data_IF_052600204848
#
_entry.id   IF_052600204848
#
_cell.length_a   1.000
_cell.length_b   1.000
_cell.length_c   1.000
_cell.angle_alpha   90.00
_cell.angle_beta   90.00
_cell.angle_gamma   90.00
#
_symmetry.space_group_name_H-M   'P 1'
#
loop_
_entity.id
_entity.type
_entity.pdbx_description
1 polymer ?
#
# COMPACT_ATOMS: atom_id res chain seq x y z
N UNK A 1 81.92 13.19 69.69
CA UNK A 1 80.38 13.10 70.12
C UNK A 1 79.38 13.98 69.75
N UNK A 2 78.37 13.67 69.74
CA UNK A 2 77.89 12.36 68.63
C UNK A 2 76.84 13.03 68.22
N UNK A 3 76.11 12.58 67.04
CA UNK A 3 75.10 12.64 66.50
C UNK A 3 73.80 13.55 66.80
N UNK A 4 72.61 13.47 65.91
CA UNK A 4 71.80 12.80 64.81
C UNK A 4 71.26 13.86 64.34
N UNK A 5 70.79 13.86 62.68
CA UNK A 5 70.11 14.48 62.06
C UNK A 5 68.85 13.20 61.57
N UNK A 6 67.79 13.73 60.95
CA UNK A 6 67.29 14.75 60.51
C UNK A 6 66.47 15.47 60.90
N UNK A 7 64.47 15.78 59.99
CA UNK A 7 64.15 16.04 58.75
C UNK A 7 63.26 16.97 58.54
N UNK A 8 63.06 17.78 57.36
CA UNK A 8 62.19 18.16 57.17
C UNK A 8 60.75 19.09 57.08
N UNK A 9 60.48 19.95 56.47
CA UNK A 9 59.97 20.38 55.09
C UNK A 9 60.36 21.67 54.62
N UNK A 10 60.81 21.69 53.76
CA UNK A 10 60.96 23.09 52.75
C UNK A 10 59.76 22.85 51.66
N UNK A 11 59.04 24.43 51.39
CA UNK A 11 58.96 25.19 51.51
C UNK A 11 58.86 26.15 50.26
N UNK A 12 58.02 27.49 50.58
CA UNK A 12 57.83 28.82 49.54
C UNK A 12 56.75 28.31 48.82
N UNK A 13 56.36 29.47 47.98
CA UNK A 13 55.60 29.45 46.66
C UNK A 13 55.93 29.80 45.60
N UNK A 14 55.67 30.24 44.55
CA UNK A 14 56.09 30.71 43.15
C UNK A 14 54.70 31.82 42.38
N UNK A 15 54.25 32.03 41.73
CA UNK A 15 53.94 32.90 40.65
C UNK A 15 53.20 32.00 39.24
N UNK A 16 52.41 32.96 38.86
CA UNK A 16 51.13 32.56 37.96
C UNK A 16 52.07 32.68 36.71
N UNK A 17 51.31 31.91 35.98
CA UNK A 17 51.25 32.61 33.75
C UNK A 17 49.94 31.52 33.57
N UNK A 18 49.61 32.84 32.34
CA UNK A 18 48.17 32.78 32.24
C UNK A 18 48.05 32.38 30.43
N UNK A 19 47.60 31.40 30.18
CA UNK A 19 47.79 30.43 28.89
C UNK A 19 46.47 30.63 27.99
N UNK A 20 46.75 30.78 26.95
CA UNK A 20 45.30 31.27 25.93
C UNK A 20 45.40 29.43 24.93
N UNK A 21 44.25 29.06 25.04
CA UNK A 21 43.95 28.12 24.56
C UNK A 21 43.00 28.23 23.43
N UNK A 22 43.31 28.71 22.10
CA UNK A 22 42.05 28.84 21.14
C UNK A 22 41.68 27.51 20.55
N UNK A 23 41.00 26.88 21.14
CA UNK A 23 40.57 25.73 20.49
C UNK A 23 39.59 25.98 19.36
N UNK A 24 40.10 25.83 18.53
CA UNK A 24 39.25 25.51 17.03
C UNK A 24 38.60 24.32 16.90
N UNK A 25 37.09 24.42 16.93
CA UNK A 25 36.25 23.28 17.13
C UNK A 25 36.01 23.44 15.14
N UNK A 26 36.84 22.78 14.53
CA UNK A 26 36.69 22.40 12.84
C UNK A 26 36.35 20.96 13.53
N UNK A 27 34.39 20.39 13.47
CA UNK A 27 33.84 19.49 14.02
C UNK A 27 32.54 18.91 12.97
N UNK A 28 32.96 18.87 11.86
CA UNK A 28 31.84 18.23 10.93
C UNK A 28 30.75 19.11 11.26
N UNK A 29 30.48 19.38 10.37
CA UNK A 29 28.96 19.57 9.63
C UNK A 29 28.12 18.61 9.40
N UNK A 30 27.48 17.95 10.43
CA UNK A 30 26.52 16.88 10.19
C UNK A 30 25.69 16.42 8.96
N UNK A 31 25.81 15.83 7.79
CA UNK A 31 25.04 15.72 7.17
C UNK A 31 23.66 15.25 7.36
N UNK A 32 22.43 16.26 7.81
CA UNK A 32 21.17 15.93 8.00
C UNK A 32 21.41 15.44 6.47
N UNK A 33 20.75 14.20 7.08
CA UNK A 33 20.43 13.75 5.16
C UNK A 33 18.70 14.02 5.42
N UNK A 34 18.47 15.63 4.75
CA UNK A 34 16.89 15.67 4.52
C UNK A 34 16.29 14.56 3.57
N UNK A 35 15.80 13.53 4.42
CA UNK A 35 14.82 12.58 3.76
C UNK A 35 13.71 13.23 3.54
N UNK A 36 13.14 13.04 2.17
CA UNK A 36 12.04 14.03 1.62
C UNK A 36 10.63 13.15 2.15
N UNK A 37 9.87 13.94 2.69
CA UNK A 37 8.29 13.50 3.02
C UNK A 37 8.21 12.70 4.07
N UNK A 38 8.86 13.26 5.15
CA UNK A 38 8.39 12.16 6.76
C UNK A 38 7.29 12.99 6.94
N UNK A 39 6.41 13.98 6.32
CA UNK A 39 5.20 14.24 6.82
C UNK A 39 3.93 14.50 5.50
N UNK A 40 3.01 14.29 5.94
CA UNK A 40 2.10 13.21 6.45
C UNK A 40 1.46 12.06 5.83
N UNK A 41 1.80 11.21 6.67
CA UNK A 41 0.47 10.05 6.42
C UNK A 41 -1.00 10.37 6.56
N UNK A 42 -1.12 10.41 5.04
CA UNK A 42 -2.65 10.53 5.01
C UNK A 42 -3.66 10.30 5.50
N UNK A 43 -3.70 8.95 6.18
CA UNK A 43 -4.22 7.71 6.41
C UNK A 43 -4.57 8.52 8.22
N UNK A 44 -3.45 9.38 8.84
CA UNK A 44 -3.60 9.65 9.76
C UNK A 44 -4.80 10.65 10.13
N UNK A 45 -4.86 11.70 9.48
CA UNK A 45 -6.01 12.63 9.43
C UNK A 45 -7.03 12.77 8.61
N UNK A 46 -7.16 11.73 7.64
CA UNK A 46 -8.04 11.84 6.72
C UNK A 46 -8.86 10.07 6.90
N UNK A 47 -9.75 10.09 6.95
CA UNK A 47 -10.75 9.24 7.00
C UNK A 47 -11.15 8.44 6.15
N UNK A 48 -10.89 6.91 5.53
CA UNK A 48 -11.08 6.67 3.85
C UNK A 48 -12.72 6.50 3.29
N UNK A 49 -13.03 6.46 2.13
CA UNK A 49 -14.06 6.89 1.40
C UNK A 49 -15.08 5.56 1.67
N UNK A 50 -16.43 5.17 1.78
CA UNK A 50 -16.84 3.89 1.82
C UNK A 50 -17.70 4.30 -0.05
N UNK A 51 -17.90 3.62 -0.68
CA UNK A 51 -18.59 3.64 -2.01
C UNK A 51 -19.62 3.26 -1.77
N UNK A 52 -21.16 3.72 -1.64
CA UNK A 52 -22.18 3.05 -1.86
C UNK A 52 -22.79 3.00 -3.62
N UNK A 53 -21.80 2.86 -4.37
CA UNK A 53 -21.80 2.23 -5.65
C UNK A 53 -21.45 0.80 -5.51
N UNK A 54 -20.67 0.13 -4.40
CA UNK A 54 -20.36 -1.43 -4.06
C UNK A 54 -20.79 -2.12 -4.23
N UNK A 55 -20.32 -3.15 -4.94
CA UNK A 55 -21.29 -4.65 -4.85
C UNK A 55 -21.28 -5.12 -3.73
N UNK A 56 -21.03 -5.01 -2.60
CA UNK A 56 -21.55 -5.44 -1.33
C UNK A 56 -22.55 -4.47 -0.96
N UNK A 57 -22.12 -3.02 -1.01
CA UNK A 57 -23.54 -2.47 -0.80
C UNK A 57 -25.38 -2.85 -1.56
N UNK A 58 -24.76 -2.68 -3.43
CA UNK A 58 -26.10 -3.38 -4.28
C UNK A 58 -26.72 -4.93 -3.73
N UNK A 59 -25.33 -6.02 -3.30
CA UNK A 59 -25.79 -6.80 -2.34
C UNK A 59 -26.96 -7.27 -1.19
N UNK A 60 -25.70 -6.23 -0.20
CA UNK A 60 -26.75 -6.16 1.02
C UNK A 60 -28.39 -5.44 0.55
N UNK A 61 -28.53 -4.54 0.12
CA UNK A 61 -29.61 -3.88 -0.51
C UNK A 61 -31.21 -5.05 -1.10
N UNK A 62 -29.96 -5.84 -2.22
CA UNK A 62 -30.62 -6.80 -2.67
C UNK A 62 -31.45 -8.20 -1.73
N UNK A 63 -30.98 -8.64 -0.68
CA UNK A 63 -30.69 -9.27 0.32
C UNK A 63 -32.03 -8.48 1.44
N UNK A 64 -31.41 -7.13 1.70
CA UNK A 64 -33.15 -6.43 2.33
C UNK A 64 -34.74 -6.54 1.43
N UNK A 65 -34.42 -6.31 0.03
CA UNK A 65 -35.47 -6.35 -1.10
C UNK A 65 -35.81 -7.75 -1.00
N UNK A 66 -34.92 -8.55 -0.65
CA UNK A 66 -35.69 -10.08 -0.89
C UNK A 66 -36.23 -10.42 0.84
N UNK A 67 -36.00 -9.73 2.00
CA UNK A 67 -36.38 -10.18 3.03
C UNK A 67 -35.30 -11.28 3.37
N UNK A 68 -34.26 -11.38 3.06
CA UNK A 68 -33.06 -12.22 3.71
C UNK A 68 -32.30 -11.25 4.42
N UNK A 69 -32.83 -10.83 5.59
CA UNK A 69 -32.34 -10.01 7.08
C UNK A 69 -30.75 -10.78 7.34
N UNK A 70 -30.66 -12.01 7.19
CA UNK A 70 -29.15 -12.45 7.71
C UNK A 70 -28.08 -11.92 6.61
N UNK A 71 -28.34 -12.13 5.22
CA UNK A 71 -27.51 -11.53 4.29
C UNK A 71 -27.51 -10.19 4.30
N UNK A 72 -28.59 -9.31 4.28
CA UNK A 72 -28.65 -8.32 4.22
C UNK A 72 -27.79 -7.73 6.03
N UNK A 73 -27.76 -7.89 6.62
CA UNK A 73 -26.59 -7.92 8.21
C UNK A 73 -25.45 -8.42 7.85
N UNK A 74 -25.67 -9.02 7.17
CA UNK A 74 -23.69 -9.45 6.67
C UNK A 74 -23.31 -9.12 5.36
N UNK A 75 -23.81 -8.87 4.42
CA UNK A 75 -23.34 -7.97 3.34
C UNK A 75 -23.19 -6.46 3.71
N UNK A 76 -24.31 -6.05 4.89
CA UNK A 76 -23.95 -4.85 5.07
C UNK A 76 -23.04 -4.63 6.25
N UNK A 77 -22.30 -5.71 6.77
CA UNK A 77 -21.02 -5.53 7.60
C UNK A 77 -19.72 -5.25 7.22
N UNK A 78 -19.46 -5.93 5.50
CA UNK A 78 -19.07 -5.43 4.59
C UNK A 78 -19.06 -4.14 3.89
N UNK A 79 -19.81 -3.77 3.50
CA UNK A 79 -20.36 -2.85 2.88
C UNK A 79 -20.22 -1.53 3.43
N UNK A 80 -20.48 -1.17 4.81
CA UNK A 80 -19.81 -0.17 5.42
C UNK A 80 -18.38 -0.05 5.81
N UNK A 81 -17.51 -0.78 5.40
CA UNK A 81 -16.17 -0.71 5.53
C UNK A 81 -15.34 -0.06 4.49
N UNK A 82 -14.33 0.77 4.55
CA UNK A 82 -13.92 1.12 3.02
C UNK A 82 -13.20 0.14 2.64
N UNK A 83 -13.39 0.34 0.99
CA UNK A 83 -13.08 -0.92 0.42
C UNK A 83 -11.64 0.58 -0.60
N UNK A 84 -11.43 -0.76 -1.64
CA UNK A 84 -10.61 0.26 -2.74
C UNK A 84 -11.36 -0.27 -3.70
N UNK A 85 -11.56 0.59 -5.09
CA UNK A 85 -12.47 1.08 -6.05
C UNK A 85 -11.61 0.67 -7.09
N UNK A 86 -11.87 -0.62 -8.11
CA UNK A 86 -11.00 -1.70 -9.06
C UNK A 86 -11.29 -0.51 -9.73
N UNK A 87 -10.31 0.35 -10.60
CA UNK A 87 -10.35 0.77 -12.11
C UNK A 87 -9.72 0.15 -13.11
N UNK A 88 -10.95 -0.84 -13.76
CA UNK A 88 -10.29 -1.07 -15.17
C UNK A 88 -10.71 -0.77 -16.55
N UNK A 89 -10.10 -0.94 -17.71
CA UNK A 89 -11.07 0.00 -18.92
C UNK A 89 -11.60 -1.03 -19.52
N UNK A 90 -11.89 -2.53 -19.09
CA UNK A 90 -13.17 -2.87 -19.91
C UNK A 90 -14.46 -2.36 -19.08
N UNK A 91 -14.51 -1.45 -17.98
CA UNK A 91 -15.73 -1.43 -17.13
C UNK A 91 -15.40 0.35 -17.74
N UNK A 92 -14.34 0.75 -17.42
CA UNK A 92 -14.69 2.25 -17.44
C UNK A 92 -12.49 2.96 -18.51
N UNK A 93 -13.65 2.64 -20.08
CA UNK A 93 -12.43 3.06 -21.09
C UNK A 93 -11.55 4.05 -21.01
N UNK A 94 -10.98 4.48 -21.87
CA UNK A 94 -10.27 6.08 -22.16
C UNK A 94 -11.49 7.00 -22.60
N UNK A 95 -11.47 7.63 -22.32
CA UNK A 95 -12.66 8.93 -22.61
C UNK A 95 -13.43 8.99 -21.93
N UNK A 96 -13.84 8.10 -20.92
CA UNK A 96 -14.63 7.74 -19.82
C UNK A 96 -14.39 7.79 -18.34
N UNK A 97 -12.97 7.18 -18.42
CA UNK A 97 -12.40 7.22 -16.58
C UNK A 97 -12.42 8.47 -16.24
N UNK A 98 -11.37 9.59 -16.47
CA UNK A 98 -11.77 10.84 -16.36
C UNK A 98 -12.94 11.61 -15.34
N UNK A 99 -14.20 11.32 -16.03
CA UNK A 99 -15.48 11.62 -15.56
C UNK A 99 -16.02 10.66 -14.66
N UNK A 100 -15.43 9.54 -14.32
CA UNK A 100 -15.87 8.11 -13.13
C UNK A 100 -15.04 8.55 -12.01
N UNK A 101 -13.78 8.62 -11.99
CA UNK A 101 -12.96 9.11 -10.69
C UNK A 101 -12.94 10.33 -10.24
N UNK A 102 -13.18 11.09 -11.19
CA UNK A 102 -13.37 12.97 -10.95
C UNK A 102 -14.70 12.85 -10.15
N UNK A 103 -15.99 12.28 -10.08
CA UNK A 103 -16.99 12.49 -9.71
C UNK A 103 -16.96 11.47 -7.86
N UNK A 104 -16.44 10.65 -8.20
CA UNK A 104 -16.08 9.72 -6.65
C UNK A 104 -14.82 10.79 -5.90
N UNK A 105 -13.83 10.93 -6.45
CA UNK A 105 -13.24 12.53 -5.45
C UNK A 105 -13.75 13.67 -5.43
N UNK A 106 -14.85 13.90 -5.67
CA UNK A 106 -15.75 15.08 -5.75
C UNK A 106 -17.00 14.61 -4.62
N UNK A 107 -17.09 12.99 -4.63
CA UNK A 107 -18.61 12.51 -3.81
C UNK A 107 -17.46 12.60 -2.38
N UNK A 108 -16.23 12.25 -2.06
CA UNK A 108 -15.63 11.49 -1.11
C UNK A 108 -15.01 12.88 -0.40
N UNK A 109 -14.93 14.33 -1.47
CA UNK A 109 -14.16 15.38 -0.90
C UNK A 109 -15.39 16.43 0.05
N UNK A 110 -16.76 16.29 -1.06
CA UNK A 110 -17.63 16.70 0.15
C UNK A 110 -17.98 16.11 1.59
N UNK A 111 -17.31 14.86 1.95
CA UNK A 111 -17.45 14.34 3.06
C UNK A 111 -15.98 14.23 3.76
N UNK A 112 -15.46 15.03 3.56
CA UNK A 112 -14.20 15.02 4.16
C UNK A 112 -13.13 13.76 3.91
N UNK A 113 -13.46 13.17 2.81
CA UNK A 113 -12.60 11.38 2.69
C UNK A 113 -12.00 11.48 1.96
N UNK A 114 -11.13 10.41 2.00
CA UNK A 114 -10.59 10.33 0.53
C UNK A 114 -10.62 8.87 -0.04
N UNK A 115 -10.97 8.92 -1.33
CA UNK A 115 -10.93 7.67 -1.86
C UNK A 115 -9.70 6.73 -2.26
N UNK A 116 -9.64 5.46 -2.32
CA UNK A 116 -8.43 4.46 -2.80
C UNK A 116 -9.16 3.81 -3.88
N UNK A 117 -8.45 4.07 -4.99
CA UNK A 117 -8.26 3.32 -6.07
C UNK A 117 -7.74 2.08 -6.66
N UNK A 118 -7.86 1.11 -6.94
CA UNK A 118 -7.12 0.41 -7.12
C UNK A 118 -6.53 0.44 -8.77
N UNK A 119 -5.39 1.19 -9.69
CA UNK A 119 -5.32 1.01 -10.70
C UNK A 119 -5.05 -0.11 -11.62
N UNK A 120 -5.83 -0.89 -12.23
CA UNK A 120 -5.84 -2.32 -12.73
C UNK A 120 -5.89 -2.06 -14.35
N UNK A 121 -5.21 -1.63 -15.09
CA UNK A 121 -4.60 -1.69 -16.78
C UNK A 121 -3.75 -2.57 -17.70
N UNK A 122 -2.99 -2.45 -16.91
CA UNK A 122 -1.71 -2.49 -17.55
C UNK A 122 -1.83 -3.61 -18.83
N UNK A 123 -1.14 -3.48 -19.97
CA UNK A 123 -0.52 -4.21 -20.95
C UNK A 123 -0.68 -5.87 -20.38
N UNK A 124 -1.49 -6.69 -21.13
CA UNK A 124 -0.64 -8.08 -20.95
C UNK A 124 -1.54 -8.28 -19.28
N UNK A 125 -1.98 -7.97 -18.72
CA UNK A 125 -3.37 -7.84 -17.39
C UNK A 125 -3.34 -9.55 -17.18
N UNK A 126 -2.14 -9.90 -16.11
CA UNK A 126 -2.76 -11.42 -15.37
C UNK A 126 -2.48 -12.60 -16.18
N UNK A 127 -1.49 -11.71 -17.45
CA UNK A 127 -0.83 -12.89 -18.34
C UNK A 127 -1.12 -13.82 -19.67
N UNK A 128 -2.81 -13.62 -19.61
CA UNK A 128 -4.10 -14.34 -19.53
C UNK A 128 -4.49 -15.02 -18.79
N UNK A 129 -4.31 -15.58 -17.67
CA UNK A 129 -4.97 -15.77 -16.34
C UNK A 129 -6.62 -15.41 -16.19
N UNK A 130 -7.10 -15.84 -14.90
CA UNK A 130 -8.66 -15.17 -14.43
C UNK A 130 -9.14 -14.07 -14.40
N UNK A 131 -7.98 -12.87 -14.05
CA UNK A 131 -7.85 -11.70 -14.14
C UNK A 131 -7.96 -10.82 -15.36
N UNK A 132 -7.26 -11.33 -16.76
CA UNK A 132 -6.69 -10.98 -17.90
C UNK A 132 -7.75 -9.84 -18.66
N UNK A 133 -6.68 -8.98 -19.55
CA UNK A 133 -7.22 -7.69 -19.75
C UNK A 133 -6.34 -7.08 -20.11
N UNK A 134 -6.45 -5.75 -20.06
CA UNK A 134 -5.49 -4.53 -20.27
C UNK A 134 -5.67 -3.59 -21.20
N UNK A 135 -4.92 -2.89 -21.58
CA UNK A 135 -4.96 -1.89 -22.42
C UNK A 135 -3.99 -2.21 -23.50
N UNK A 136 -3.52 -1.34 -24.53
CA UNK A 136 -2.31 -1.59 -25.36
C UNK A 136 -1.43 -0.86 -24.83
N UNK A 137 0.08 -1.06 -24.96
CA UNK A 137 0.89 -0.23 -24.69
C UNK A 137 1.12 1.27 -25.49
N UNK A 138 0.47 1.53 -26.21
CA UNK A 138 0.53 2.96 -26.32
C UNK A 138 -1.31 3.56 -25.87
N UNK A 139 -2.11 2.41 -25.32
CA UNK A 139 -3.54 2.83 -24.72
C UNK A 139 -3.33 2.98 -23.03
N UNK A 140 -2.43 2.21 -22.53
CA UNK A 140 -2.33 2.62 -21.34
C UNK A 140 -1.80 3.70 -20.53
N UNK A 141 -0.40 4.48 -20.92
CA UNK A 141 -0.24 5.57 -20.40
C UNK A 141 -0.86 6.76 -20.69
N UNK A 142 -1.84 6.88 -21.83
CA UNK A 142 -3.01 8.10 -22.04
C UNK A 142 -4.37 7.74 -20.91
N UNK A 143 -4.64 6.25 -20.59
CA UNK A 143 -5.91 6.10 -19.77
C UNK A 143 -5.27 6.23 -18.48
N UNK A 144 -4.10 6.30 -17.90
CA UNK A 144 -3.71 6.65 -16.97
C UNK A 144 -3.24 8.35 -16.57
N UNK A 145 -2.60 8.91 -17.68
CA UNK A 145 -2.66 10.41 -17.45
C UNK A 145 -4.06 10.61 -17.48
N UNK A 146 -5.42 10.11 -18.12
CA UNK A 146 -6.53 10.58 -17.50
C UNK A 146 -6.97 10.23 -16.23
N UNK A 147 -6.45 9.46 -15.92
CA UNK A 147 -6.65 9.37 -14.51
C UNK A 147 -6.16 11.01 -13.74
N UNK A 148 -5.04 10.82 -13.52
CA UNK A 148 -4.02 11.68 -13.32
C UNK A 148 -4.60 12.99 -13.39
N UNK A 149 -4.56 13.32 -14.55
CA UNK A 149 -5.70 14.84 -14.61
C UNK A 149 -7.12 15.15 -14.20
N UNK A 150 -7.54 13.55 -13.82
CA UNK A 150 -8.86 13.92 -13.44
C UNK A 150 -8.53 13.64 -11.75
N UNK A 151 -7.90 12.85 -11.24
CA UNK A 151 -7.67 13.30 -9.64
C UNK A 151 -6.62 14.47 -9.25
N UNK A 152 -5.89 15.19 -9.83
CA UNK A 152 -5.07 16.30 -9.37
C UNK A 152 -5.49 17.14 -8.46
N UNK A 153 -4.57 17.26 -7.41
CA UNK A 153 -4.88 17.90 -5.90
C UNK A 153 -5.87 17.08 -5.04
N UNK A 154 -6.64 16.47 -5.71
CA UNK A 154 -7.79 15.75 -4.70
C UNK A 154 -6.95 14.80 -3.72
N UNK A 155 -7.13 14.00 -2.63
CA UNK A 155 -6.69 13.54 -1.94
C UNK A 155 -6.53 12.31 -1.98
N UNK A 156 -6.82 11.52 -3.14
CA UNK A 156 -6.84 10.65 -3.48
C UNK A 156 -5.85 9.29 -3.39
N UNK A 157 -5.58 7.95 -2.85
CA UNK A 157 -4.78 7.14 -2.69
C UNK A 157 -4.82 6.18 -3.70
N UNK A 158 -3.36 5.68 -4.75
CA UNK A 158 -3.35 4.89 -5.80
C UNK A 158 -3.20 3.74 -5.18
N UNK A 159 -3.61 2.10 -5.11
CA UNK A 159 -3.05 1.42 -5.51
C UNK A 159 -2.29 1.10 -7.12
N UNK A 160 -1.26 0.56 -7.65
CA UNK A 160 -1.26 0.75 -8.71
C UNK A 160 -0.69 -0.66 -9.40
N UNK A 161 -1.43 -1.43 -9.96
CA UNK A 161 -1.41 -2.33 -11.05
C UNK A 161 -1.01 -3.23 -10.26
N UNK A 162 -2.00 -4.02 -9.58
CA UNK A 162 -1.86 -5.33 -8.31
C UNK A 162 -1.11 -6.65 -9.87
N UNK A 163 -0.18 -7.19 -8.55
CA UNK A 163 0.80 -8.17 -8.89
C UNK A 163 1.10 -8.09 -10.52
N UNK A 164 0.89 -6.91 -10.48
CA UNK A 164 2.13 -6.83 -12.28
C UNK A 164 3.47 -6.95 -11.92
N UNK A 165 4.14 -6.45 -10.78
CA UNK A 165 6.27 -6.61 -11.13
C UNK A 165 6.05 -8.05 -10.52
N UNK A 166 4.98 -8.74 -9.70
CA UNK A 166 5.59 -9.77 -9.27
C UNK A 166 5.36 -10.92 -10.36
N UNK A 167 4.30 -11.29 -11.23
CA UNK A 167 3.90 -11.72 -11.94
C UNK A 167 5.44 -11.60 -13.55
N UNK A 168 6.24 -10.47 -13.42
CA UNK A 168 6.32 -9.66 -14.46
C UNK A 168 7.39 -11.14 -14.76
N UNK A 169 8.48 -11.60 -14.06
CA UNK A 169 9.75 -12.68 -14.38
C UNK A 169 8.82 -13.99 -14.51
N UNK A 170 7.72 -14.16 -14.64
CA UNK A 170 7.04 -15.48 -14.89
C UNK A 170 6.14 -15.39 -15.76
N UNK A 171 6.04 -14.24 -16.30
CA UNK A 171 5.34 -14.05 -18.23
C UNK A 171 6.69 -13.52 -18.82
N UNK A 172 7.67 -13.38 -18.73
CA UNK A 172 9.12 -12.95 -19.66
C UNK A 172 9.12 -11.35 -19.96
N UNK A 173 7.59 -10.45 -19.31
CA UNK A 173 7.89 -9.40 -20.09
C UNK A 173 8.63 -8.24 -18.90
N UNK A 174 9.33 -8.69 -17.95
CA UNK A 174 9.87 -7.64 -16.88
C UNK A 174 10.53 -6.09 -17.11
N UNK A 175 11.34 -6.03 -18.79
CA UNK A 175 11.66 -4.70 -19.07
C UNK A 175 10.91 -4.35 -19.58
N UNK A 176 9.49 -4.32 -20.36
CA UNK A 176 8.62 -3.73 -21.01
C UNK A 176 7.84 -3.44 -19.64
N UNK A 177 7.09 -4.18 -18.78
CA UNK A 177 6.49 -4.13 -16.94
C UNK A 177 7.11 -2.94 -16.53
N UNK A 178 8.42 -2.86 -16.41
CA UNK A 178 9.48 -2.18 -15.80
C UNK A 178 8.96 -0.35 -16.22
N UNK A 179 9.17 -0.07 -17.75
CA UNK A 179 8.42 0.68 -18.32
C UNK A 179 7.11 1.14 -18.39
N UNK A 180 6.11 0.60 -18.43
CA UNK A 180 4.93 0.78 -18.10
C UNK A 180 4.60 1.16 -16.74
N UNK A 181 4.95 0.60 -15.48
CA UNK A 181 4.79 0.99 -14.41
C UNK A 181 5.63 2.57 -13.97
N UNK A 182 6.67 2.31 -14.42
CA UNK A 182 7.79 3.90 -14.27
C UNK A 182 6.88 4.88 -14.78
N UNK A 183 6.30 4.72 -15.88
CA UNK A 183 5.20 5.60 -16.67
C UNK A 183 4.56 6.31 -16.08
N UNK A 184 3.51 4.82 -15.13
CA UNK A 184 2.27 5.16 -14.80
C UNK A 184 2.69 6.00 -13.24
N UNK A 185 3.61 5.96 -12.45
CA UNK A 185 4.35 6.34 -11.26
C UNK A 185 4.40 7.80 -11.53
N UNK A 186 5.09 7.92 -12.74
CA UNK A 186 5.22 9.44 -13.05
C UNK A 186 4.11 10.29 -13.08
N UNK A 187 3.38 10.07 -13.87
CA UNK A 187 2.05 10.23 -14.47
C UNK A 187 1.23 10.92 -13.14
N UNK A 188 1.28 9.97 -12.22
CA UNK A 188 0.08 9.85 -11.00
C UNK A 188 0.92 11.00 -9.96
N UNK A 189 2.38 10.85 -9.97
CA UNK A 189 3.11 11.64 -8.98
C UNK A 189 2.73 13.16 -9.52
N UNK A 190 3.23 13.21 -10.68
CA UNK A 190 3.49 14.74 -11.18
C UNK A 190 2.30 15.30 -10.85
N UNK A 191 0.67 14.48 -10.93
CA UNK A 191 -0.19 15.10 -10.87
C UNK A 191 -0.87 15.49 -8.91
N UNK A 192 0.65 14.53 -7.98
CA UNK A 192 0.38 15.00 -6.43
C UNK A 192 -0.79 13.45 -5.78
N UNK A 193 -0.54 12.87 -6.61
CA UNK A 193 -1.27 11.47 -6.12
C UNK A 193 -0.77 10.77 -4.49
N UNK A 194 -1.25 10.19 -3.95
CA UNK A 194 -0.45 9.00 -2.77
C UNK A 194 -0.64 7.59 -3.54
N UNK A 195 0.41 7.28 -4.11
CA UNK A 195 1.06 6.48 -4.47
C UNK A 195 1.32 5.26 -4.13
N UNK A 196 0.96 3.62 -4.22
CA UNK A 196 1.68 2.46 -3.54
C UNK A 196 1.51 1.55 -4.82
N UNK A 197 3.02 1.07 -5.29
CA UNK A 197 3.00 0.33 -6.36
C UNK A 197 2.77 -0.95 -5.98
N UNK A 198 1.85 -1.91 -6.58
CA UNK A 198 1.77 -3.26 -6.26
C UNK A 198 3.34 -4.42 -5.69
N UNK A 199 3.65 -4.70 -4.96
CA UNK A 199 4.63 -5.83 -4.25
C UNK A 199 3.79 -7.40 -4.02
N UNK A 200 2.95 -7.74 -4.71
CA UNK A 200 2.83 -9.09 -4.44
C UNK A 200 2.58 -9.76 -2.73
N UNK A 201 2.98 -9.87 -2.31
CA UNK A 201 3.02 -10.63 -0.87
C UNK A 201 4.43 -11.78 -0.24
N UNK A 202 4.18 -12.09 0.58
CA UNK A 202 5.16 -12.50 1.00
C UNK A 202 6.22 -13.79 0.80
N UNK A 203 5.22 -14.51 0.42
CA UNK A 203 4.52 -15.77 -0.32
C UNK A 203 5.30 -16.10 -1.75
N UNK A 204 5.61 -14.90 -2.43
CA UNK A 204 5.58 -15.29 -3.72
C UNK A 204 6.93 -15.45 -4.22
N UNK A 205 7.63 -14.26 -4.08
CA UNK A 205 9.45 -14.45 -4.28
C UNK A 205 10.10 -13.94 -3.27
N UNK A 206 11.43 -13.64 -3.34
CA UNK A 206 12.48 -12.84 -2.26
C UNK A 206 12.12 -11.51 -2.05
N UNK A 207 12.07 -11.17 -0.97
CA UNK A 207 12.11 -9.43 -0.25
C UNK A 207 13.36 -8.74 -1.21
N UNK A 208 14.27 -8.78 -1.64
CA UNK A 208 15.23 -8.12 -2.18
C UNK A 208 15.19 -8.33 -3.83
N UNK A 209 14.51 -9.12 -4.35
CA UNK A 209 14.16 -9.38 -5.75
C UNK A 209 13.00 -8.49 -6.12
N UNK A 210 11.84 -7.97 -5.32
CA UNK A 210 10.70 -7.40 -5.26
C UNK A 210 11.46 -6.00 -5.09
N UNK A 211 12.31 -5.84 -3.99
CA UNK A 211 13.57 -4.55 -4.08
C UNK A 211 13.88 -4.05 -5.20
N UNK A 212 14.13 -4.89 -6.11
CA UNK A 212 14.83 -4.03 -7.11
C UNK A 212 14.18 -3.94 -8.32
N UNK A 213 12.94 -4.71 -8.36
CA UNK A 213 11.56 -4.22 -9.24
C UNK A 213 11.53 -2.89 -9.23
N UNK A 214 11.29 -2.89 -7.56
CA UNK A 214 10.40 -1.19 -7.03
C UNK A 214 11.22 -0.18 -7.22
N UNK A 215 12.57 -0.82 -6.97
CA UNK A 215 13.86 0.47 -7.53
C UNK A 215 13.76 0.94 -8.77
N UNK A 216 13.46 -0.14 -9.52
CA UNK A 216 13.74 -0.16 -11.13
C UNK A 216 12.85 0.65 -11.54
N UNK A 217 11.14 0.91 -11.46
CA UNK A 217 9.81 0.90 -10.98
C UNK A 217 9.89 2.25 -11.09
N UNK A 218 10.91 2.75 -9.98
CA UNK A 218 11.10 4.24 -9.67
C UNK A 218 9.74 4.59 -8.04
N UNK A 219 10.01 3.38 -7.13
CA UNK A 219 9.15 3.80 -5.76
C UNK A 219 10.00 5.03 -5.20
N UNK A 220 10.70 5.72 -5.56
CA UNK A 220 11.99 6.69 -4.92
C UNK A 220 10.56 7.77 -5.24
N UNK A 221 10.05 7.95 -6.32
CA UNK A 221 8.74 8.80 -6.83
C UNK A 221 7.22 8.87 -6.24
N UNK A 222 7.23 7.20 -5.61
CA UNK A 222 5.74 7.05 -4.94
C UNK A 222 6.12 7.43 -3.84
N UNK A 223 5.19 6.88 -2.84
CA UNK A 223 4.64 6.71 -1.76
C UNK A 223 5.41 5.65 -1.16
N UNK A 224 5.35 4.90 -1.56
CA UNK A 224 6.05 3.31 -1.80
C UNK A 224 5.40 2.76 -2.05
N UNK A 225 4.88 1.34 -1.54
CA UNK A 225 4.06 -0.01 -1.94
C UNK A 225 3.12 -0.62 -1.21
N UNK A 226 2.20 -1.28 -1.89
CA UNK A 226 1.38 -2.06 -1.36
C UNK A 226 2.05 -3.85 -1.31
N UNK A 227 1.24 -4.76 -0.67
CA UNK A 227 1.36 -6.12 -0.23
C UNK A 227 0.33 -6.76 0.26
N UNK A 228 -0.04 -8.11 -0.11
CA UNK A 228 -0.90 -9.02 0.25
C UNK A 228 -2.33 -8.39 -0.95
N UNK A 229 -2.34 -8.15 -1.55
CA UNK A 229 -3.79 -7.43 -2.17
C UNK A 229 -3.92 -8.54 -3.09
N UNK A 230 -5.58 -9.08 -2.63
CA UNK A 230 -6.32 -9.79 -3.03
C UNK A 230 -6.21 -10.81 -2.05
N UNK A 231 -4.55 -11.45 -1.74
CA UNK A 231 -4.36 -12.77 -0.49
C UNK A 231 -4.65 -12.85 0.51
N UNK A 232 -4.18 -13.70 1.24
CA UNK A 232 -4.49 -14.17 2.44
C UNK A 232 -3.59 -14.39 3.48
N UNK A 233 -2.03 -13.99 2.93
CA UNK A 233 -1.26 -14.21 4.08
C UNK A 233 -1.46 -13.40 5.64
N UNK A 234 -0.99 -13.98 6.81
CA UNK A 234 -0.94 -12.88 7.94
C UNK A 234 0.09 -11.47 7.85
N UNK A 235 -0.95 -10.67 8.65
CA UNK A 235 -0.37 -9.20 8.90
C UNK A 235 1.16 -9.18 9.26
N UNK A 236 1.01 -10.54 10.21
CA UNK A 236 2.67 -10.15 10.78
C UNK A 236 4.00 -10.91 10.00
N UNK A 237 3.54 -11.75 8.73
CA UNK A 237 4.78 -12.41 7.66
C UNK A 237 4.47 -11.12 6.48
N UNK A 238 3.32 -10.39 6.40
CA UNK A 238 3.54 -9.32 5.36
C UNK A 238 4.64 -8.23 6.21
N UNK A 239 3.48 -7.14 6.98
CA UNK A 239 5.02 -7.05 7.93
C UNK A 239 6.41 -6.93 7.87
N UNK A 240 6.69 -7.81 8.16
CA UNK A 240 8.25 -8.77 8.49
C UNK A 240 8.85 -8.65 6.78
N UNK A 241 8.16 -8.64 5.44
CA UNK A 241 8.52 -8.63 4.37
C UNK A 241 8.51 -7.31 3.85
N UNK A 242 7.53 -6.86 4.18
CA UNK A 242 7.12 -5.03 3.93
C UNK A 242 8.64 -5.17 4.41
N UNK A 243 8.58 -4.48 5.96
CA UNK A 243 9.71 -4.20 6.30
C UNK A 243 11.13 -4.21 5.80
N UNK A 244 11.74 -5.71 4.69
CA UNK A 244 12.79 -5.97 4.14
C UNK A 244 12.89 -5.45 2.88
N UNK A 245 11.58 -4.83 2.52
CA UNK A 245 11.38 -4.14 0.93
C UNK A 245 11.54 -2.84 1.71
N UNK A 246 10.96 -2.29 2.37
CA UNK A 246 11.25 -0.84 2.89
C UNK A 246 12.55 -0.64 3.23
N UNK A 247 13.46 -1.18 3.89
CA UNK A 247 14.75 -1.23 4.17
C UNK A 247 15.67 -1.14 3.02
N UNK A 248 15.35 -2.00 1.80
CA UNK A 248 16.32 -1.76 0.45
C UNK A 248 15.39 -0.90 -0.46
N UNK A 249 14.15 -0.70 -0.38
CA UNK A 249 14.10 0.83 -1.45
C UNK A 249 14.03 2.27 -0.70
N UNK A 250 14.93 2.68 0.41
CA UNK A 250 15.53 3.38 0.78
C UNK A 250 14.61 4.27 1.97
N UNK A 251 13.64 3.17 2.63
CA UNK A 251 12.18 3.55 3.39
C UNK A 251 11.15 3.97 3.21
N UNK A 252 10.85 3.61 1.66
CA UNK A 252 9.27 3.73 1.23
C UNK A 252 8.88 3.41 1.88
N UNK A 253 7.38 4.24 2.29
CA UNK A 253 6.07 3.45 3.05
C UNK A 253 5.03 2.16 2.27
N UNK A 254 4.48 1.77 3.04
CA UNK A 254 3.74 0.42 2.67
C UNK A 254 2.54 0.60 3.18
N UNK A 255 1.27 -0.18 2.49
CA UNK A 255 -0.04 -0.46 2.90
C UNK A 255 0.16 -2.04 3.11
N UNK A 256 -0.47 -2.76 3.44
CA UNK A 256 -1.34 -4.09 3.43
C UNK A 256 -2.99 -4.48 3.09
N UNK A 257 -3.09 -5.17 2.46
CA UNK A 257 -4.08 -5.71 2.28
C UNK A 257 -4.84 -6.77 3.44
N UNK A 258 -5.75 -6.40 4.31
CA UNK A 258 -5.97 -7.01 5.31
C UNK A 258 -7.41 -7.32 4.69
N UNK A 259 -8.12 -7.50 3.70
CA UNK A 259 -9.77 -8.06 3.44
C UNK A 259 -10.35 -9.39 3.91
N UNK A 260 -8.94 -10.23 3.54
CA UNK A 260 -9.38 -11.96 3.50
C UNK A 260 -8.46 -12.66 4.42
N UNK A 261 -7.67 -11.72 5.48
CA UNK A 261 -6.49 -12.67 6.00
C UNK A 261 -6.71 -13.28 7.54
N UNK A 262 -8.02 -13.00 7.64
CA UNK A 262 -8.28 -13.15 9.08
C UNK A 262 -7.77 -14.75 9.83
N UNK A 263 -7.93 -15.34 8.96
CA UNK A 263 -7.78 -17.45 9.57
C UNK A 263 -6.20 -17.35 8.36
N UNK A 264 -5.10 -16.13 8.24
CA UNK A 264 -4.24 -16.77 7.15
C UNK A 264 -4.46 -17.40 5.84
N UNK A 265 -3.82 -17.66 5.26
CA UNK A 265 -3.50 -18.29 3.89
C UNK A 265 -2.88 -19.63 4.24
N UNK A 266 -3.37 -20.56 3.49
CA UNK A 266 -3.30 -22.62 3.22
C UNK A 266 -2.47 -22.57 2.03
N UNK A 267 -2.23 -21.59 1.04
CA UNK A 267 -1.53 -21.86 -0.07
C UNK A 267 -2.17 -21.45 -1.05
N UNK A 268 -3.72 -21.33 -1.11
CA UNK A 268 -4.38 -21.07 -2.66
C UNK A 268 -4.70 -19.57 -2.31
N UNK A 269 -4.83 -19.21 -3.65
CA UNK A 269 -4.94 -17.75 -4.01
C UNK A 269 -6.72 -17.37 -4.53
N UNK A 270 -7.29 -18.47 -5.34
CA UNK A 270 -8.20 -18.61 -6.08
C UNK A 270 -9.67 -18.81 -5.20
N UNK A 271 -10.89 -18.20 -4.04
CA UNK A 271 -11.06 -18.52 -3.74
C UNK A 271 -10.86 -19.94 -2.33
N UNK A 272 -10.22 -19.71 -1.85
CA UNK A 272 -9.42 -20.59 -0.77
C UNK A 272 -11.44 -20.97 0.28
N UNK A 273 -11.52 -21.83 0.67
CA UNK A 273 -12.35 -22.05 1.44
C UNK A 273 -11.68 -21.61 3.21
N UNK A 274 -12.79 -21.51 4.30
CA UNK A 274 -12.47 -21.21 5.45
C UNK A 274 -11.95 -20.00 5.58
N UNK A 275 -11.48 -19.22 4.94
CA UNK A 275 -10.83 -17.73 5.12
C UNK A 275 -11.81 -16.81 5.75
N UNK A 276 -11.62 -15.73 6.48
CA UNK A 276 -12.24 -14.65 7.19
C UNK A 276 -11.94 -13.11 7.11
N UNK A 277 -12.86 -12.59 7.15
CA UNK A 277 -12.54 -11.00 7.17
C UNK A 277 -11.59 -10.78 7.78
N UNK A 278 -10.43 -10.13 7.62
CA UNK A 278 -8.80 -9.64 8.51
C UNK A 278 -9.39 -8.27 9.34
N UNK A 279 -8.50 -7.37 10.02
CA UNK A 279 -8.83 -6.31 10.30
C UNK A 279 -9.38 -5.30 9.45
N UNK A 280 -9.77 -4.38 10.02
CA UNK A 280 -10.84 -3.29 8.97
C UNK A 280 -9.40 -2.32 8.85
N UNK A 281 -9.38 -1.28 7.79
CA UNK A 281 -8.75 -0.54 7.46
C UNK A 281 -8.00 0.45 8.70
N UNK A 282 -6.92 0.69 9.08
CA UNK A 282 -6.55 1.18 10.44
C UNK A 282 -4.88 1.93 10.00
N UNK A 283 -4.87 3.11 10.57
CA UNK A 283 -3.71 3.68 10.31
C UNK A 283 -2.87 3.21 11.10
N UNK A 284 -1.39 2.89 10.45
CA UNK A 284 -0.27 2.45 11.72
C UNK A 284 -0.19 3.85 12.58
N UNK A 285 1.04 3.75 13.94
CA UNK A 285 1.54 4.52 14.49
C UNK A 285 2.50 5.22 14.09
N UNK A 286 2.69 6.76 14.35
CA UNK A 286 3.53 7.53 13.74
C UNK A 286 5.19 7.30 13.65
N UNK A 287 5.50 7.32 12.32
CA UNK A 287 6.72 6.96 12.35
C UNK A 287 7.44 5.20 12.51
N UNK A 288 6.24 4.57 11.86
CA UNK A 288 6.30 3.66 11.12
C UNK A 288 6.45 3.44 9.56
N UNK A 289 6.91 2.65 8.65
CA UNK A 289 7.32 3.11 7.45
C UNK A 289 5.78 1.99 6.72
N UNK A 290 4.89 1.23 8.05
CA UNK A 290 3.65 0.94 7.65
C UNK A 290 2.95 1.89 7.66
N UNK A 291 2.13 2.52 6.65
CA UNK A 291 0.87 3.50 6.79
C UNK A 291 -0.10 3.44 7.38
N UNK A 292 -0.59 2.52 6.94
CA UNK A 292 -2.09 1.50 7.21
C UNK A 292 -1.99 0.28 6.61
N UNK A 293 -3.31 -0.67 7.43
CA UNK A 293 -3.90 -1.79 6.74
C UNK A 293 -4.97 -1.26 6.08
N UNK A 294 -5.16 -1.67 4.88
CA UNK A 294 -6.16 -1.30 4.15
C UNK A 294 -7.04 -2.43 3.51
N UNK A 295 -8.37 -2.86 3.20
CA UNK A 295 -8.83 -3.23 2.41
C UNK A 295 -9.30 -3.31 1.02
N UNK A 296 -7.89 -3.62 0.07
CA UNK A 296 -7.48 -3.69 -1.68
C UNK A 296 -8.48 -4.31 -2.14
N UNK A 297 -9.00 -5.44 -1.85
CA UNK A 297 -9.88 -6.16 -2.65
C UNK A 297 -10.90 -6.38 -2.03
N UNK A 298 -12.14 -5.94 -2.57
CA UNK A 298 -13.62 -5.45 -1.45
C UNK A 298 -13.97 -6.91 -1.29
N UNK A 299 -13.93 -7.79 -0.07
CA UNK A 299 -14.44 -8.97 0.38
C UNK A 299 -15.77 -9.55 -0.41
N UNK A 300 -16.00 -10.87 -0.27
CA UNK A 300 -16.93 -10.75 -1.29
C UNK A 300 -17.13 -11.08 -2.57
N UNK A 301 -16.14 -10.65 -4.06
CA UNK A 301 -15.99 -10.44 -4.69
C UNK A 301 -15.09 -11.91 -5.47
N UNK A 302 -15.73 -12.68 -6.20
CA UNK A 302 -14.66 -13.49 -6.76
C UNK A 302 -13.47 -13.56 -6.87
N UNK A 303 -12.72 -14.58 -7.13
CA UNK A 303 -11.27 -14.52 -7.73
C UNK A 303 -11.24 -15.42 -8.91
N UNK A 304 -12.47 -16.02 -9.32
CA UNK A 304 -12.23 -16.78 -10.73
C UNK A 304 -13.23 -18.14 -10.63
N UNK A 305 -13.61 -18.45 -11.25
CA UNK A 305 -14.44 -20.09 -11.38
C UNK A 305 -13.97 -21.18 -10.46
N UNK A 306 -12.63 -20.87 -10.10
CA UNK A 306 -12.34 -21.96 -9.08
C UNK A 306 -13.20 -21.88 -8.10
N UNK A 307 -13.02 -23.61 -7.17
CA UNK A 307 -13.95 -23.37 -5.34
C UNK A 307 -15.03 -22.96 -6.20
N UNK A 308 -15.94 -22.92 -6.97
CA UNK A 308 -17.21 -23.17 -7.42
C UNK A 308 -17.57 -21.53 -6.95
N UNK A 309 -16.95 -20.61 -7.44
CA UNK A 309 -17.09 -18.84 -7.43
C UNK A 309 -17.57 -18.94 -8.72
N UNK A 310 -18.04 -17.32 -9.10
CA UNK A 310 -18.32 -16.89 -9.76
C UNK A 310 -17.22 -16.38 -10.58
N UNK A 311 -17.02 -15.46 -12.12
CA UNK A 311 -16.09 -14.94 -13.16
C UNK A 311 -15.41 -13.68 -11.60
N UNK A 312 -14.16 -13.64 -11.87
CA UNK A 312 -13.52 -12.82 -10.85
C UNK A 312 -14.11 -11.57 -10.94
N UNK A 313 -14.35 -10.88 -10.02
CA UNK A 313 -15.02 -9.36 -9.92
C UNK A 313 -16.67 -9.68 -9.89
N UNK A 314 -17.05 -11.12 -9.73
CA UNK A 314 -18.59 -10.81 -9.51
C UNK A 314 -18.72 -11.23 -8.53
N UNK A 315 -19.89 -10.84 -8.04
CA UNK A 315 -19.87 -10.55 -6.66
C UNK A 315 -20.65 -11.93 -6.26
N UNK A 316 -20.15 -12.85 -4.78
CA UNK A 316 -20.15 -14.04 -4.31
C UNK A 316 -21.12 -14.02 -2.83
N UNK A 317 -22.37 -14.43 -3.12
CA UNK A 317 -22.98 -14.29 -1.76
C UNK A 317 -22.55 -15.55 -0.72
N UNK A 318 -22.13 -16.45 -1.25
CA UNK A 318 -21.28 -17.40 -0.40
C UNK A 318 -20.27 -17.18 -0.05
N UNK A 319 -19.09 -16.68 -0.89
CA UNK A 319 -17.86 -16.10 -0.14
C UNK A 319 -17.94 -15.22 0.49
N UNK A 320 -19.35 -14.37 0.72
CA UNK A 320 -19.39 -13.22 1.42
C UNK A 320 -19.41 -13.84 2.94
N UNK A 321 -20.60 -14.43 2.72
CA UNK A 321 -20.98 -14.83 4.27
C UNK A 321 -19.57 -15.85 4.56
N UNK A 322 -19.29 -17.10 4.00
CA UNK A 322 -18.56 -17.64 4.85
C UNK A 322 -17.30 -16.35 5.54
N UNK A 323 -16.64 -15.50 4.52
CA UNK A 323 -15.68 -14.47 5.22
C UNK A 323 -16.33 -13.89 6.17
N UNK A 324 -17.26 -13.23 6.80
CA UNK A 324 -17.99 -12.66 7.49
C UNK A 324 -18.60 -13.45 8.91
N UNK A 325 -18.69 -14.58 8.78
CA UNK A 325 -19.17 -16.00 9.46
C UNK A 325 -17.91 -16.22 9.93
N UNK A 326 -16.86 -16.18 9.70
CA UNK A 326 -15.34 -16.82 9.82
C UNK A 326 -14.68 -15.74 10.83
N UNK A 327 -15.02 -14.33 10.54
CA UNK A 327 -14.49 -13.51 11.17
C UNK A 327 -14.56 -13.34 12.32
N UNK A 328 -14.32 -12.88 13.67
CA UNK A 328 -14.22 -12.64 15.32
C UNK A 328 -13.88 -11.57 15.35
#
# INVERSE_FOLDING_TARGET
>A
MSTVLPRVGLGVAIVAIAGVLATTVVGVSGILAQGGAAADNLFADTSLYVDPGSTAQAAADAAAAAGDDADAAAFGRIARVPTAIWLTPERHPLGEIGGYVSGLAEAAGKLGQAPVFTVYGVPDRDCGNQSSGGLSAEQYPVWVQEIADALSGSPAVIILEPDALALAGECGNVDARLGEIGGAVDSLAEAGLTVYIDAGHSNWGPAAEMADLLNRAGVDRARGFATNVSNYNATDLEQAYAEQISAQTGGAHYVIDTSRNGNGSDGQWCNPPGRALGAEPSVSPSGSAQDANLWVKPPGESDGTCNGGPTAGEWWNAGARELAANAH
#
